data_IF_232072680895
#
_entry.id   IF_232072680895
#
_cell.length_a   1.000
_cell.length_b   1.000
_cell.length_c   1.000
_cell.angle_alpha   90.00
_cell.angle_beta   90.00
_cell.angle_gamma   90.00
#
_symmetry.space_group_name_H-M   'P 1'
#
loop_
_entity.id
_entity.type
_entity.pdbx_description
1 polymer ?
#
# COMPACT_ATOMS: atom_id res chain seq x y z
N UNK A 1 -9.02 0.19 5.75
CA UNK A 1 -7.82 0.30 4.30
C UNK A 1 -7.18 -0.48 4.43
N UNK A 2 -6.20 -1.29 3.74
CA UNK A 2 -5.40 -2.00 3.89
C UNK A 2 -3.83 -1.37 3.38
N UNK A 3 -2.96 -1.69 4.31
CA UNK A 3 -1.51 -0.95 4.16
C UNK A 3 -0.19 -2.26 3.47
N UNK A 4 -0.02 -2.15 2.31
CA UNK A 4 1.18 -2.40 1.81
C UNK A 4 2.48 -1.82 1.23
N UNK A 5 3.42 -2.29 2.55
CA UNK A 5 4.69 -1.60 2.59
C UNK A 5 5.23 -1.76 1.05
N UNK A 6 5.30 -2.91 0.92
CA UNK A 6 6.24 -3.31 -0.77
C UNK A 6 7.52 -4.43 -0.27
N UNK A 7 7.14 -4.91 -1.27
CA UNK A 7 8.84 -6.23 -1.27
C UNK A 7 9.89 -5.48 -1.27
N UNK A 8 10.43 -4.35 -1.72
CA UNK A 8 11.60 -4.42 -1.99
C UNK A 8 12.74 -5.14 -2.32
N UNK A 9 12.65 -5.97 -2.76
CA UNK A 9 12.97 -7.42 -3.17
C UNK A 9 13.99 -6.95 -4.44
N UNK A 10 14.02 -5.81 -4.97
CA UNK A 10 14.52 -5.87 -6.61
C UNK A 10 15.71 -4.77 -6.57
N UNK A 11 15.17 -3.63 -5.36
CA UNK A 11 16.45 -2.23 -5.61
C UNK A 11 17.31 -3.00 -4.25
N UNK A 12 18.48 -3.39 -4.94
CA UNK A 12 19.43 -3.18 -3.85
C UNK A 12 20.12 -2.22 -2.82
N UNK A 13 19.93 -1.18 -3.37
CA UNK A 13 19.96 0.29 -2.06
C UNK A 13 18.96 0.63 -1.82
N UNK A 14 17.36 -0.21 -1.66
CA UNK A 14 16.69 0.28 -0.32
C UNK A 14 16.51 -0.76 0.30
N UNK A 15 17.45 -1.81 0.79
CA UNK A 15 17.23 -3.20 1.73
C UNK A 15 17.02 -2.47 3.15
N UNK A 16 17.18 -0.80 3.84
CA UNK A 16 17.26 -0.71 4.90
C UNK A 16 16.11 0.30 5.32
N UNK A 17 15.20 0.74 4.80
CA UNK A 17 14.06 1.12 4.30
C UNK A 17 13.25 0.66 6.20
N UNK A 18 13.07 1.56 7.43
CA UNK A 18 12.31 1.82 8.44
C UNK A 18 10.99 1.22 8.54
N UNK A 19 10.31 0.48 7.82
CA UNK A 19 9.06 0.22 8.01
C UNK A 19 8.21 0.42 9.36
N UNK A 20 8.91 0.16 10.31
CA UNK A 20 8.18 -0.24 11.52
C UNK A 20 8.31 1.57 12.15
N UNK A 21 9.38 2.79 11.89
CA UNK A 21 8.73 3.65 11.89
C UNK A 21 7.82 4.91 10.89
N UNK A 22 7.98 4.11 9.61
CA UNK A 22 7.00 4.44 8.31
C UNK A 22 5.27 4.17 9.31
N UNK A 23 5.15 2.68 9.39
CA UNK A 23 3.79 2.71 10.16
C UNK A 23 3.55 3.44 11.56
N UNK A 24 4.40 3.68 12.40
CA UNK A 24 4.05 4.51 13.74
C UNK A 24 3.79 5.62 12.97
N UNK A 25 4.26 6.28 11.94
CA UNK A 25 3.66 7.52 11.34
C UNK A 25 2.42 7.55 11.01
N UNK A 26 1.96 6.15 10.38
CA UNK A 26 0.37 6.22 9.64
C UNK A 26 -0.50 6.11 10.96
N UNK A 27 -0.50 5.44 12.36
CA UNK A 27 -0.90 4.77 13.23
C UNK A 27 -0.93 6.39 14.21
N UNK A 28 -0.42 7.23 14.36
CA UNK A 28 -0.57 8.80 14.82
C UNK A 28 -1.46 9.29 14.38
N UNK A 29 -2.29 8.82 12.73
CA UNK A 29 -3.02 9.32 12.07
C UNK A 29 -4.49 9.47 12.82
N UNK A 30 -4.86 10.02 13.14
CA UNK A 30 -6.49 10.00 14.21
C UNK A 30 -7.42 9.89 12.98
N UNK A 31 -7.93 8.93 13.30
CA UNK A 31 -9.60 8.58 12.08
C UNK A 31 -8.47 7.36 11.22
N UNK A 32 -7.67 6.97 10.55
CA UNK A 32 -7.01 6.13 10.14
C UNK A 32 -7.12 5.31 10.43
N UNK A 33 -7.56 3.72 10.22
CA UNK A 33 -7.30 2.32 10.62
C UNK A 33 -6.99 1.77 9.11
N UNK A 34 -5.56 1.11 9.46
CA UNK A 34 -4.78 0.27 8.75
C UNK A 34 -5.11 -1.38 9.05
N UNK A 35 -4.79 -2.20 7.68
CA UNK A 35 -4.74 -3.56 7.85
C UNK A 35 -3.67 -4.13 7.07
N UNK A 36 -2.85 -4.70 7.61
CA UNK A 36 -1.38 -5.21 7.03
C UNK A 36 -2.29 -6.32 5.81
N UNK A 37 -1.14 -5.91 5.06
CA UNK A 37 -1.12 -6.73 4.03
C UNK A 37 0.18 -7.63 3.74
N UNK A 38 0.34 -8.83 3.25
CA UNK A 38 1.25 -9.45 3.00
C UNK A 38 2.35 -8.98 2.17
N UNK A 39 3.80 -8.93 3.00
CA UNK A 39 4.66 -7.95 2.02
C UNK A 39 5.21 -9.00 1.00
N UNK A 40 4.94 -10.40 1.04
CA UNK A 40 5.94 -11.46 0.91
C UNK A 40 6.50 -11.50 -1.36
N UNK A 41 4.98 -10.70 -1.32
CA UNK A 41 4.40 -10.71 -2.90
C UNK A 41 5.01 -9.21 -3.71
N UNK A 42 5.77 -9.78 -4.68
CA UNK A 42 6.74 -8.43 -5.62
C UNK A 42 5.38 -7.83 -6.58
N UNK A 43 4.73 -6.56 -5.78
CA UNK A 43 3.96 -5.60 -7.31
C UNK A 43 4.34 -5.89 -8.32
N UNK A 44 5.20 -5.89 -9.01
CA UNK A 44 6.14 -6.40 -10.21
C UNK A 44 6.01 -7.76 -10.85
N UNK A 45 5.67 -8.78 -10.10
CA UNK A 45 5.81 -10.28 -10.32
C UNK A 45 4.09 -10.98 -9.84
N UNK A 46 3.67 -10.45 -9.22
CA UNK A 46 2.51 -10.91 -8.57
C UNK A 46 1.55 -9.73 -7.64
N UNK A 47 0.97 -9.06 -8.60
CA UNK A 47 0.24 -8.00 -7.97
C UNK A 47 -0.89 -8.24 -7.92
N UNK A 48 -1.61 -9.25 -8.24
CA UNK A 48 -2.71 -9.95 -8.67
C UNK A 48 -3.01 -11.01 -6.73
N UNK A 49 -1.65 -11.58 -6.17
CA UNK A 49 -1.56 -12.03 -5.01
C UNK A 49 -2.12 -11.05 -3.68
N UNK A 50 -1.54 -9.58 -3.95
CA UNK A 50 -1.66 -8.46 -2.73
C UNK A 50 -3.39 -8.40 -3.26
N UNK A 51 -4.01 -7.96 -4.54
CA UNK A 51 -4.92 -7.85 -4.33
C UNK A 51 -6.09 -8.63 -3.93
N UNK A 52 -5.64 -9.97 -4.13
CA UNK A 52 -6.24 -10.98 -3.71
C UNK A 52 -6.42 -11.21 -1.97
N UNK A 53 -5.11 -10.88 -1.05
CA UNK A 53 -5.04 -10.73 -0.03
C UNK A 53 -5.68 -9.74 0.37
N UNK A 54 -6.18 -8.00 0.29
CA UNK A 54 -6.80 -7.47 0.42
C UNK A 54 -8.34 -7.33 0.01
N UNK A 55 -9.31 -8.56 -0.87
CA UNK A 55 -10.07 -8.92 -1.01
C UNK A 55 -10.20 -9.94 0.03
N UNK A 56 -9.94 -11.18 0.74
CA UNK A 56 -9.95 -11.62 1.55
C UNK A 56 -10.03 -11.32 3.38
N UNK A 57 -9.46 -10.25 3.17
CA UNK A 57 -9.35 -9.22 3.89
C UNK A 57 -10.98 -8.54 4.42
N UNK A 58 -11.99 -7.72 3.35
CA UNK A 58 -12.49 -7.08 2.85
C UNK A 58 -12.09 -6.26 2.94
N UNK A 59 -10.98 -5.55 2.08
CA UNK A 59 -11.04 -4.19 2.38
C UNK A 59 -11.12 -3.83 0.58
N UNK A 60 -11.37 -2.10 0.36
CA UNK A 60 -11.91 -2.08 -1.09
C UNK A 60 -10.59 -1.13 -1.26
N UNK A 61 -9.95 -0.53 -0.70
CA UNK A 61 -8.82 0.03 -0.84
C UNK A 61 -7.30 -0.07 -0.29
N UNK A 62 -6.38 0.22 -1.13
CA UNK A 62 -4.79 -0.56 -0.55
C UNK A 62 -4.03 1.55 -0.20
N UNK A 63 -3.61 1.47 0.68
CA UNK A 63 -2.57 2.63 0.69
C UNK A 63 -1.23 2.09 0.42
N UNK A 64 -0.27 2.51 -0.53
CA UNK A 64 1.23 1.78 -0.75
C UNK A 64 1.85 2.99 -0.43
N UNK A 65 3.33 3.06 -0.08
CA UNK A 65 3.87 4.43 -0.22
C UNK A 65 4.93 4.37 -1.01
N UNK A 66 5.32 2.91 -2.30
CA UNK A 66 5.97 2.90 -2.84
C UNK A 66 5.34 3.50 -4.49
N UNK A 67 6.14 4.39 -5.20
CA UNK A 67 5.35 4.59 -6.59
C UNK A 67 4.98 3.87 -7.83
N UNK A 68 5.97 2.55 -7.28
CA UNK A 68 6.11 1.09 -8.51
C UNK A 68 4.87 0.75 -7.88
N UNK A 69 4.30 0.49 -6.65
CA UNK A 69 3.66 -0.64 -5.98
C UNK A 69 2.20 0.32 -6.58
N UNK A 70 1.94 1.72 -6.27
CA UNK A 70 0.98 2.11 -6.60
C UNK A 70 0.48 2.16 -8.05
N UNK A 71 1.33 2.83 -9.10
CA UNK A 71 1.34 1.95 -10.46
C UNK A 71 0.62 0.80 -10.75
N UNK A 72 1.67 -0.36 -10.59
CA UNK A 72 1.23 -1.60 -10.97
C UNK A 72 -0.34 -2.07 -9.99
N UNK A 73 -0.39 -1.88 -8.85
CA UNK A 73 -1.34 -2.33 -8.50
C UNK A 73 -2.63 -1.61 -9.17
N UNK A 74 -2.60 -0.68 -9.10
CA UNK A 74 -3.58 0.21 -9.87
C UNK A 74 -3.79 -0.30 -11.46
N UNK A 75 -3.15 -0.49 -12.27
CA UNK A 75 -2.76 -0.97 -13.30
C UNK A 75 -3.35 -3.02 -12.70
N UNK A 76 -3.11 -3.59 -12.31
CA UNK A 76 -3.40 -4.64 -12.19
C UNK A 76 -4.81 -4.87 -11.51
N UNK A 77 -5.63 -3.80 -10.77
CA UNK A 77 -6.99 -3.84 -10.26
C UNK A 77 -7.72 -3.63 -10.99
N UNK A 78 -7.47 -2.90 -12.21
CA UNK A 78 -8.42 -2.35 -13.12
C UNK A 78 -9.91 -1.69 -12.45
N UNK A 79 -9.19 -0.90 -11.43
CA UNK A 79 -10.43 0.11 -10.90
C UNK A 79 -11.46 -1.00 -10.04
N UNK A 80 -11.09 -1.82 -9.89
CA UNK A 80 -11.84 -2.77 -8.68
C UNK A 80 -11.25 -2.61 -7.25
N UNK A 81 -10.39 -2.32 -6.79
CA UNK A 81 -9.54 -1.74 -5.36
C UNK A 81 -9.02 -0.45 -5.88
N UNK A 82 -9.33 0.46 -5.21
CA UNK A 82 -8.62 2.18 -5.03
C UNK A 82 -7.48 1.78 -4.27
N UNK A 83 -6.13 2.46 -4.91
CA UNK A 83 -4.94 2.28 -4.45
C UNK A 83 -4.65 3.50 -4.28
N UNK A 84 -3.86 4.06 -2.88
CA UNK A 84 -4.07 5.41 -2.68
C UNK A 84 -2.24 5.03 -2.68
N UNK A 85 -1.58 6.73 -2.71
CA UNK A 85 -0.54 6.98 -1.48
C UNK A 85 -0.94 7.78 -0.89
N UNK A 86 -0.09 7.63 0.25
CA UNK A 86 0.03 8.85 1.54
C UNK A 86 -0.57 10.29 1.22
N UNK A 87 0.21 10.38 -0.03
CA UNK A 87 0.20 11.66 -0.53
C UNK A 87 -1.32 12.12 -1.02
N UNK A 88 -2.22 11.49 -2.02
CA UNK A 88 -3.70 10.80 -2.11
C UNK A 88 -4.38 11.36 -0.83
N UNK A 89 -4.20 10.50 -0.12
CA UNK A 89 -5.07 10.35 1.57
C UNK A 89 -4.75 11.63 2.54
N UNK A 90 -3.80 12.48 2.75
CA UNK A 90 -3.60 13.77 3.06
C UNK A 90 -4.52 15.10 2.53
N UNK A 91 -4.16 14.83 1.00
CA UNK A 91 -5.08 15.83 0.09
C UNK A 91 -6.49 15.30 0.23
N UNK A 92 -7.06 14.17 0.11
CA UNK A 92 -8.49 14.28 0.66
C UNK A 92 -9.01 14.99 2.11
N UNK A 93 -8.53 14.52 3.35
CA UNK A 93 -8.36 15.34 4.02
C UNK A 93 -8.51 16.43 4.58
N UNK A 94 -7.42 17.10 3.16
CA UNK A 94 -7.62 18.87 3.33
C UNK A 94 -8.87 19.41 2.64
N UNK A 95 -9.80 18.76 1.94
CA UNK A 95 -10.75 18.56 0.88
C UNK A 95 -10.16 19.13 -0.30
N UNK A 96 -8.94 18.88 -1.13
CA UNK A 96 -8.53 19.03 -2.21
C UNK A 96 -8.58 17.90 -2.85
#
# INVERSE_FOLDING_TARGET
MGYFEGCHKYFPFMGNLDWPRYHKVLDSIKGLTLVDLDNRYCCKRQPERILEDAEKKNLDTILVPCGDGIHLLKQASQGKMKIKSLAELLLQVLGA
#
